data_IF_790481577575
#
_entry.id   IF_790481577575
#
_cell.length_a   1.000
_cell.length_b   1.000
_cell.length_c   1.000
_cell.angle_alpha   90.00
_cell.angle_beta   90.00
_cell.angle_gamma   90.00
#
_symmetry.space_group_name_H-M   'P 1'
#
loop_
_entity.id
_entity.type
_entity.pdbx_description
1 polymer ?
#
# COMPACT_ATOMS: atom_id res chain seq x y z
N UNK A 1 14.36 -9.28 11.23
CA UNK A 1 13.80 -10.33 12.03
C UNK A 1 12.19 -10.35 11.93
N UNK A 2 11.82 -11.37 11.92
CA UNK A 2 10.37 -12.24 12.14
C UNK A 2 9.41 -10.92 13.08
N UNK A 3 9.81 -10.49 14.20
CA UNK A 3 9.17 -9.19 14.78
C UNK A 3 8.97 -8.35 14.45
N UNK A 4 9.64 -7.32 13.41
CA UNK A 4 10.01 -6.61 13.00
C UNK A 4 8.93 -6.78 11.53
N UNK A 5 9.03 -7.73 10.47
CA UNK A 5 7.95 -7.58 9.91
C UNK A 5 6.74 -7.98 10.18
N UNK A 6 5.86 -8.90 11.40
CA UNK A 6 4.39 -8.58 11.70
C UNK A 6 4.43 -7.15 12.14
N UNK A 7 5.38 -5.99 12.89
CA UNK A 7 4.91 -4.64 13.12
C UNK A 7 5.12 -3.92 11.69
N UNK A 8 5.47 -3.62 10.76
CA UNK A 8 5.32 -3.52 9.73
C UNK A 8 3.95 -3.59 9.09
N UNK A 9 3.86 -5.17 9.01
CA UNK A 9 2.68 -5.38 8.14
C UNK A 9 1.30 -4.74 8.81
N UNK A 10 1.11 -4.87 10.77
CA UNK A 10 0.06 -4.12 10.97
C UNK A 10 0.32 -2.88 11.24
N UNK A 11 1.05 -1.87 10.95
CA UNK A 11 1.17 -0.67 10.43
C UNK A 11 0.76 -0.48 9.34
N UNK A 12 1.06 -1.05 8.11
CA UNK A 12 0.48 -0.55 6.98
C UNK A 12 -0.87 -1.24 6.79
N UNK A 13 -1.28 -1.75 6.99
CA UNK A 13 -3.05 -2.24 7.53
C UNK A 13 -3.71 -1.24 7.80
N UNK A 14 -3.36 -0.60 9.13
CA UNK A 14 -4.09 0.62 9.67
C UNK A 14 -4.01 1.48 8.64
N UNK A 15 -2.91 1.68 8.15
CA UNK A 15 -2.88 2.89 7.10
C UNK A 15 -3.64 3.19 5.91
N UNK A 16 -4.18 1.68 5.58
CA UNK A 16 -4.55 1.47 4.59
C UNK A 16 -6.03 0.74 4.76
N UNK A 17 -6.54 1.41 5.91
CA UNK A 17 -7.89 0.33 6.79
C UNK A 17 -8.01 -0.55 6.55
N UNK A 18 -7.21 -1.89 6.31
CA UNK A 18 -7.26 -3.04 6.24
C UNK A 18 -7.31 -3.90 7.68
N UNK A 19 -8.29 -4.94 7.79
CA UNK A 19 -7.97 -5.75 8.93
C UNK A 19 -6.81 -6.38 9.42
N UNK A 20 -6.75 -6.20 10.78
CA UNK A 20 -5.00 -6.45 11.26
C UNK A 20 -4.92 -7.94 11.49
N UNK A 21 -6.35 -8.37 12.16
CA UNK A 21 -6.88 -10.17 12.74
C UNK A 21 -6.72 -10.78 11.75
N UNK A 22 -7.23 -10.36 10.29
CA UNK A 22 -7.57 -11.39 8.65
C UNK A 22 -5.87 -11.81 8.24
N UNK A 23 -5.66 -12.68 7.95
CA UNK A 23 -4.47 -13.21 7.84
C UNK A 23 -4.27 -14.28 6.56
N UNK A 24 -5.17 -14.42 6.26
CA UNK A 24 -6.17 -16.35 5.71
C UNK A 24 -6.28 -15.57 4.34
N UNK A 25 -6.72 -14.37 4.05
CA UNK A 25 -7.45 -13.90 2.98
C UNK A 25 -6.38 -12.64 2.22
N UNK A 26 -6.35 -12.41 0.89
CA UNK A 26 -5.85 -11.44 0.55
C UNK A 26 -7.05 -9.98 0.58
N UNK A 27 -6.23 -8.72 0.79
CA UNK A 27 -6.98 -7.51 1.25
C UNK A 27 -6.15 -6.42 0.38
N UNK A 28 -6.81 -5.81 0.04
CA UNK A 28 -6.41 -4.71 -0.87
C UNK A 28 -7.26 -3.38 0.01
N UNK A 29 -6.73 -2.47 -0.68
CA UNK A 29 -7.09 -1.01 0.13
C UNK A 29 -6.24 0.31 -0.30
N UNK A 30 -6.31 1.73 -0.05
CA UNK A 30 -5.74 2.61 -0.46
C UNK A 30 -4.81 3.42 1.21
N UNK A 31 -4.14 4.35 0.58
CA UNK A 31 -3.90 4.90 1.18
C UNK A 31 -2.56 6.39 1.41
N UNK A 32 -3.46 7.55 2.14
CA UNK A 32 -3.03 8.50 1.34
C UNK A 32 -1.89 9.30 3.14
N UNK A 33 -0.73 9.62 2.40
CA UNK A 33 0.48 10.33 3.23
C UNK A 33 1.06 11.28 2.90
N UNK A 34 2.10 12.50 3.54
CA UNK A 34 2.32 13.64 3.72
C UNK A 34 3.71 13.18 4.57
N UNK A 35 4.13 13.36 3.12
CA UNK A 35 5.99 13.52 3.45
C UNK A 35 6.60 15.05 2.73
N UNK A 36 7.81 15.67 3.44
CA UNK A 36 8.36 16.50 3.17
C UNK A 36 7.11 17.91 2.11
N UNK A 37 6.04 17.74 2.95
CA UNK A 37 4.64 18.74 2.04
C UNK A 37 4.49 18.46 0.68
N UNK A 38 4.94 16.98 0.43
CA UNK A 38 3.85 15.84 -0.82
C UNK A 38 2.97 15.30 -0.04
N UNK A 39 2.15 15.20 -1.44
CA UNK A 39 1.07 13.93 -0.87
C UNK A 39 1.40 13.07 -1.83
N UNK A 40 1.01 11.46 -1.30
CA UNK A 40 1.31 9.98 -1.85
C UNK A 40 -0.01 9.77 -1.71
N UNK A 41 -0.40 9.79 -2.90
CA UNK A 41 -1.60 8.29 -2.74
C UNK A 41 -1.24 7.26 -3.72
N UNK A 42 -1.54 6.03 -2.52
CA UNK A 42 -0.81 4.90 -2.95
C UNK A 42 -1.95 3.78 -2.66
N UNK A 43 -1.93 2.60 -3.50
CA UNK A 43 -2.79 1.58 -3.63
C UNK A 43 -1.61 0.42 -2.59
N UNK A 44 -2.40 -0.26 -1.68
CA UNK A 44 -1.92 -1.12 -0.82
C UNK A 44 -2.68 -2.82 -0.82
N UNK A 45 -1.70 -3.94 -1.47
CA UNK A 45 -2.54 -5.32 -1.24
C UNK A 45 -1.59 -6.41 -0.42
N UNK A 46 -2.26 -7.18 0.42
CA UNK A 46 -1.39 -7.81 1.19
C UNK A 46 -2.43 -9.11 1.03
N UNK A 47 -1.06 -10.16 0.36
CA UNK A 47 -1.26 -11.64 0.39
C UNK A 47 -0.38 -12.66 1.70
N UNK A 48 -1.36 -13.49 1.58
CA UNK A 48 -0.97 -14.73 2.91
C UNK A 48 -0.13 -15.44 1.90
N UNK A 49 1.20 -15.88 2.92
CA UNK A 49 2.20 -16.72 2.19
C UNK A 49 2.86 -17.69 3.25
N UNK A 50 3.67 -18.88 2.73
CA UNK A 50 4.24 -19.47 4.16
C UNK A 50 5.13 -18.68 5.13
N UNK A 51 6.08 -17.78 4.88
CA UNK A 51 6.40 -17.38 5.81
C UNK A 51 5.41 -15.78 6.31
N UNK A 52 4.25 -15.60 6.50
CA UNK A 52 3.28 -14.62 7.12
C UNK A 52 2.77 -13.98 5.32
N UNK A 53 2.80 -12.40 5.00
CA UNK A 53 2.15 -11.72 4.66
C UNK A 53 2.84 -10.71 3.31
N UNK A 54 2.82 -11.34 2.08
CA UNK A 54 3.60 -10.23 1.24
C UNK A 54 2.99 -9.31 1.09
N UNK A 55 3.43 -7.61 1.20
CA UNK A 55 2.44 -6.86 1.16
C UNK A 55 3.36 -6.11 -0.29
N UNK A 56 2.01 -4.96 -1.02
CA UNK A 56 2.32 -4.29 -2.15
C UNK A 56 2.29 -3.04 -1.89
N UNK A 57 3.12 -2.47 -2.42
CA UNK A 57 2.69 -0.96 -2.14
C UNK A 57 2.75 -0.09 -3.73
N UNK A 58 2.03 0.20 -4.26
CA UNK A 58 1.49 1.02 -5.53
C UNK A 58 1.49 2.67 -5.74
N UNK A 59 2.87 3.39 -5.66
CA UNK A 59 2.38 4.57 -5.62
C UNK A 59 1.58 5.10 -6.70
N UNK A 60 0.61 6.12 -6.43
CA UNK A 60 0.19 6.87 -7.94
C UNK A 60 0.58 8.11 -7.95
N UNK A 61 1.47 8.57 -8.59
CA UNK A 61 2.20 10.12 -8.62
C UNK A 61 0.44 10.67 -9.39
N UNK A 62 0.61 11.78 -8.63
CA UNK A 62 -0.74 12.43 -8.49
C UNK A 62 -0.93 13.60 -9.69
N UNK A 63 0.06 13.36 -10.88
CA UNK A 63 -0.02 14.23 -11.77
C UNK A 63 -0.49 13.28 -13.09
N UNK A 64 -2.22 13.92 -12.99
CA UNK A 64 -2.94 13.73 -14.31
C UNK A 64 -2.04 14.23 -15.53
N UNK A 65 -0.44 14.31 -15.92
CA UNK A 65 -0.44 14.80 -17.28
C UNK A 65 -1.21 14.18 -18.14
N UNK A 66 -2.20 15.28 -18.51
CA UNK A 66 -3.18 15.07 -19.61
C UNK A 66 -1.90 15.08 -21.25
N UNK A 67 -1.88 13.98 -21.31
CA UNK A 67 -0.80 13.83 -22.46
C UNK A 67 -1.71 13.97 -23.09
N UNK A 68 -2.15 15.46 -24.34
CA UNK A 68 -2.59 15.69 -25.46
C UNK A 68 -2.39 14.46 -26.58
N UNK A 69 -3.21 14.02 -27.38
CA UNK A 69 -3.15 12.97 -28.00
C UNK A 69 -1.96 13.08 -29.60
N UNK A 70 -1.32 14.45 -29.55
CA UNK A 70 -0.80 14.90 -30.63
C UNK A 70 1.00 14.44 -29.87
N UNK A 71 1.23 14.00 -29.01
CA UNK A 71 1.89 14.14 -28.15
C UNK A 71 2.27 12.56 -27.79
N UNK A 72 1.64 11.69 -28.53
CA UNK A 72 2.09 10.43 -28.50
C UNK A 72 2.07 9.43 -29.51
#
# INVERSE_FOLDING_TARGET
PPQLTARLIARLKILGQLDIAERRQPQDGQLSLTLDSARYAMRIATLPTLHGEKVVLRVQQGEQQELPLDQL
#
